data_IF_815013802089
#
_entry.id   IF_815013802089
#
_cell.length_a   1.000
_cell.length_b   1.000
_cell.length_c   1.000
_cell.angle_alpha   90.00
_cell.angle_beta   90.00
_cell.angle_gamma   90.00
#
_symmetry.space_group_name_H-M   'P 1'
#
loop_
_entity.id
_entity.type
_entity.pdbx_description
1 polymer ?
#
# COMPACT_ATOMS: atom_id res chain seq x y z
N UNK A 1 -4.00 -25.48 32.88
CA UNK A 1 -4.42 -24.43 32.36
C UNK A 1 -3.11 -23.90 31.45
N UNK A 2 -3.42 -23.72 29.79
CA UNK A 2 -2.78 -23.41 28.96
C UNK A 2 -3.15 -22.17 29.21
N UNK A 3 -2.13 -21.05 29.52
CA UNK A 3 -2.75 -19.28 29.30
C UNK A 3 -2.04 -19.01 27.11
N UNK A 4 -3.65 -18.96 27.20
CA UNK A 4 -3.82 -18.68 25.64
C UNK A 4 -2.56 -17.40 25.49
N UNK A 5 -1.92 -17.42 24.53
CA UNK A 5 -1.00 -16.44 24.17
C UNK A 5 -1.83 -15.00 24.05
N UNK A 6 -1.54 -14.41 25.18
CA UNK A 6 -1.95 -12.66 24.76
C UNK A 6 -1.12 -12.05 23.68
N UNK A 7 -1.66 -12.21 22.31
CA UNK A 7 -1.23 -10.90 21.39
C UNK A 7 -0.87 -9.77 21.96
N UNK A 8 0.39 -9.68 21.63
CA UNK A 8 1.18 -8.09 21.99
C UNK A 8 0.66 -6.98 20.84
N UNK A 9 0.17 -6.30 22.18
CA UNK A 9 -0.67 -4.79 20.82
C UNK A 9 0.81 -4.58 20.01
N UNK A 10 0.13 -5.05 18.68
CA UNK A 10 1.02 -4.73 17.44
C UNK A 10 1.35 -3.06 17.74
N UNK A 11 2.03 -2.24 16.99
CA UNK A 11 1.86 -0.46 17.26
C UNK A 11 1.26 -0.08 15.68
N UNK A 12 1.41 0.71 15.74
CA UNK A 12 0.91 1.61 14.03
C UNK A 12 2.16 1.40 13.17
N UNK A 13 3.75 0.93 12.89
CA UNK A 13 4.20 0.70 12.29
C UNK A 13 4.50 -0.84 13.16
N UNK A 14 4.58 -1.49 11.46
CA UNK A 14 4.16 -2.63 11.35
C UNK A 14 5.89 -3.28 11.85
N UNK A 15 6.01 -4.24 12.59
CA UNK A 15 7.23 -5.02 13.49
C UNK A 15 7.33 -5.94 12.63
N UNK A 16 8.97 -6.31 12.33
CA UNK A 16 9.76 -7.35 11.36
C UNK A 16 8.82 -8.74 12.04
N UNK A 17 8.28 -9.60 11.29
CA UNK A 17 7.86 -10.79 11.49
C UNK A 17 8.73 -11.99 10.73
N UNK A 18 8.37 -13.18 11.19
CA UNK A 18 8.59 -14.28 10.32
C UNK A 18 7.87 -14.23 9.57
N UNK A 19 8.51 -14.86 8.09
CA UNK A 19 8.00 -15.23 6.39
C UNK A 19 6.42 -15.42 6.91
N UNK A 20 5.20 -14.95 6.83
CA UNK A 20 4.06 -14.95 6.64
C UNK A 20 4.00 -15.93 5.17
N UNK A 21 5.26 -15.86 3.97
CA UNK A 21 4.70 -16.93 3.30
C UNK A 21 3.59 -16.24 1.85
N UNK A 22 3.73 -16.65 0.76
CA UNK A 22 2.74 -16.33 -0.72
C UNK A 22 1.10 -16.12 -0.58
N UNK A 23 0.76 -16.92 0.99
CA UNK A 23 -1.11 -17.24 1.26
C UNK A 23 -1.09 -15.57 2.00
N UNK A 24 -0.07 -14.99 2.56
CA UNK A 24 -0.60 -13.64 3.20
C UNK A 24 -0.50 -12.73 2.19
N UNK A 25 0.24 -12.50 0.44
CA UNK A 25 -0.21 -12.08 -0.17
C UNK A 25 -0.99 -11.98 -1.03
N UNK A 26 -1.60 -13.35 -1.21
CA UNK A 26 -2.71 -13.60 -1.67
C UNK A 26 -3.84 -13.40 -1.71
N UNK A 27 -4.15 -13.04 -0.02
CA UNK A 27 -5.16 -12.85 0.93
C UNK A 27 -5.09 -11.34 0.93
N UNK A 28 -4.60 -10.28 0.18
CA UNK A 28 -3.96 -9.45 0.44
C UNK A 28 -4.38 -8.44 -0.46
N UNK A 29 -5.57 -7.51 -0.55
CA UNK A 29 -5.89 -6.34 -2.00
C UNK A 29 -4.68 -5.36 -1.88
N UNK A 30 -4.04 -5.11 -2.89
CA UNK A 30 -2.94 -4.14 -2.85
C UNK A 30 -3.89 -3.05 -4.26
N UNK A 31 -3.51 -1.89 -3.42
CA UNK A 31 -4.50 -0.53 -4.14
C UNK A 31 -3.65 0.20 -3.91
N UNK A 32 -3.23 1.20 -5.61
CA UNK A 32 -2.62 1.96 -5.33
C UNK A 32 -2.78 2.59 -7.04
N UNK A 33 -1.46 3.63 -6.96
CA UNK A 33 -1.16 3.98 -8.45
C UNK A 33 -0.83 3.15 -9.33
N UNK A 34 0.42 3.89 -9.91
CA UNK A 34 0.82 3.00 -11.33
C UNK A 34 2.34 2.28 -10.58
N UNK A 35 2.98 2.45 -9.45
CA UNK A 35 3.50 1.44 -8.76
C UNK A 35 2.66 0.18 -8.84
N UNK A 36 1.98 0.26 -8.03
CA UNK A 36 0.47 -0.85 -7.65
C UNK A 36 0.54 -1.27 -8.97
N UNK A 37 -0.05 -0.60 -9.81
CA UNK A 37 0.21 -1.65 -11.33
C UNK A 37 0.66 -2.26 -11.85
N UNK A 38 2.42 -1.89 -11.73
CA UNK A 38 3.27 -2.57 -12.07
C UNK A 38 3.98 -3.82 -11.38
N UNK A 39 2.94 -4.53 -9.96
CA UNK A 39 2.93 -4.97 -9.17
C UNK A 39 2.30 -6.53 -10.26
N UNK A 40 1.67 -6.43 -11.26
CA UNK A 40 0.95 -7.51 -12.08
C UNK A 40 2.08 -7.90 -13.27
N UNK A 41 3.01 -6.96 -13.59
CA UNK A 41 4.31 -6.96 -14.23
C UNK A 41 5.89 -8.21 -14.19
N UNK A 42 5.45 -7.76 -12.70
CA UNK A 42 6.82 -8.66 -12.52
C UNK A 42 6.49 -9.97 -12.06
N UNK A 43 7.56 -10.97 -11.47
CA UNK A 43 7.25 -12.35 -11.41
C UNK A 43 8.30 -12.89 -10.29
N UNK A 44 7.98 -13.57 -9.25
CA UNK A 44 9.33 -13.77 -8.54
C UNK A 44 10.15 -14.73 -9.14
N UNK A 45 10.90 -15.12 -8.60
CA UNK A 45 12.14 -16.28 -9.09
C UNK A 45 11.81 -17.35 -9.51
N UNK A 46 10.35 -17.74 -9.26
CA UNK A 46 9.64 -19.00 -9.30
C UNK A 46 8.92 -18.69 -10.74
N UNK A 47 8.91 -17.43 -11.32
CA UNK A 47 7.81 -17.22 -12.61
C UNK A 47 6.66 -16.79 -12.00
N UNK A 48 6.15 -16.91 -11.06
CA UNK A 48 4.81 -16.62 -10.01
C UNK A 48 5.01 -14.82 -9.59
N UNK A 49 3.32 -14.23 -10.89
CA UNK A 49 3.25 -12.93 -10.44
C UNK A 49 3.38 -12.62 -9.15
N UNK A 50 3.39 -11.34 -8.76
CA UNK A 50 3.41 -10.78 -7.49
C UNK A 50 1.99 -10.77 -6.85
N UNK A 51 1.21 -10.03 -7.75
CA UNK A 51 -0.17 -10.16 -8.09
C UNK A 51 -0.96 -10.69 -9.12
N UNK A 52 -2.37 -10.01 -9.03
CA UNK A 52 -3.02 -11.18 -10.04
C UNK A 52 -4.31 -9.62 -9.89
N UNK A 53 -5.07 -9.84 -11.26
CA UNK A 53 -6.21 -9.22 -11.35
C UNK A 53 -7.32 -8.94 -10.11
N UNK A 54 -7.42 -10.21 -9.30
CA UNK A 54 -8.21 -10.48 -7.90
C UNK A 54 -7.59 -9.64 -7.00
N UNK A 55 -6.52 -9.22 -7.10
CA UNK A 55 -6.38 -8.45 -5.51
C UNK A 55 -4.88 -7.42 -6.22
N UNK A 56 -5.39 -6.71 -7.03
CA UNK A 56 -4.14 -5.63 -7.40
C UNK A 56 -5.76 -4.46 -7.93
N UNK A 57 -5.86 -3.46 -7.46
CA UNK A 57 -6.84 -2.16 -7.78
C UNK A 57 -5.07 -1.03 -8.13
N UNK A 58 -4.54 -1.41 -9.11
CA UNK A 58 -3.43 -0.16 -9.69
C UNK A 58 -3.78 0.43 -10.61
N UNK A 59 -3.78 1.79 -10.21
CA UNK A 59 -4.42 2.94 -11.35
C UNK A 59 -3.44 3.69 -11.71
N UNK A 60 -3.03 3.58 -13.04
CA UNK A 60 -2.55 4.81 -13.53
C UNK A 60 -2.38 6.34 -13.15
N UNK A 61 -1.33 7.11 -12.72
CA UNK A 61 -1.57 8.51 -12.35
C UNK A 61 -2.47 8.58 -11.42
N UNK A 62 -3.01 7.80 -10.90
CA UNK A 62 -3.73 8.02 -9.44
C UNK A 62 -3.55 8.42 -8.59
N UNK A 63 -4.25 9.18 -8.00
CA UNK A 63 -3.58 10.04 -6.63
C UNK A 63 -5.01 10.24 -5.21
N UNK A 64 -4.42 10.56 -4.27
CA UNK A 64 -5.78 10.34 -3.41
C UNK A 64 -7.16 10.97 -3.45
N UNK A 65 -6.89 12.02 -4.54
CA UNK A 65 -7.86 12.93 -4.45
C UNK A 65 -9.14 12.34 -5.31
N UNK A 66 -8.62 11.32 -6.30
CA UNK A 66 -9.42 10.27 -6.85
C UNK A 66 -10.03 9.47 -6.31
N UNK A 67 -9.66 8.19 -5.29
CA UNK A 67 -10.28 7.07 -4.24
C UNK A 67 -11.88 6.92 -4.30
N UNK A 68 -12.40 8.35 -4.15
CA UNK A 68 -14.06 7.89 -3.84
C UNK A 68 -14.56 8.19 -5.08
N UNK A 69 -13.59 9.31 -5.89
CA UNK A 69 -14.64 9.51 -7.46
C UNK A 69 -14.50 8.93 -8.78
N UNK A 70 -13.30 8.53 -8.66
CA UNK A 70 -12.67 7.53 -10.15
C UNK A 70 -13.62 6.55 -10.03
N UNK A 71 -14.27 6.17 -11.40
CA UNK A 71 -14.66 4.70 -11.58
C UNK A 71 -13.57 4.09 -12.53
N UNK A 72 -12.35 3.36 -11.72
CA UNK A 72 -11.52 2.60 -12.48
C UNK A 72 -11.35 1.13 -12.37
N UNK A 73 -12.20 0.23 -11.75
CA UNK A 73 -12.11 -1.14 -11.71
C UNK A 73 -13.60 -1.79 -12.04
N UNK A 74 -13.06 -2.50 -13.10
CA UNK A 74 -13.96 -3.07 -13.88
C UNK A 74 -14.27 -4.97 -13.69
N UNK A 75 -14.96 -5.34 -13.19
CA UNK A 75 -15.39 -6.85 -13.17
C UNK A 75 -15.86 -8.01 -13.96
N UNK A 76 -14.63 -8.81 -14.16
CA UNK A 76 -15.88 -9.71 -15.17
C UNK A 76 -16.80 -10.02 -15.28
N UNK A 77 -17.30 -9.58 -16.50
CA UNK A 77 -18.70 -9.98 -16.81
C UNK A 77 -19.83 -8.66 -16.69
N UNK A 78 -19.09 -7.56 -16.05
CA UNK A 78 -19.49 -6.36 -15.70
C UNK A 78 -19.51 -5.20 -16.77
N UNK A 79 -20.79 -4.68 -17.02
CA UNK A 79 -20.38 -3.42 -18.23
C UNK A 79 -20.45 -2.42 -16.72
N UNK A 80 -20.34 -2.36 -15.39
CA UNK A 80 -20.45 -0.90 -14.43
C UNK A 80 -18.97 -0.80 -14.39
N UNK A 81 -18.23 -0.08 -14.14
CA UNK A 81 -16.93 0.23 -13.70
C UNK A 81 -17.57 0.88 -12.24
N UNK A 82 -16.43 0.80 -10.78
CA UNK A 82 -16.47 0.84 -9.56
C UNK A 82 -15.07 1.61 -9.57
N UNK A 83 -15.86 2.42 -8.05
CA UNK A 83 -14.86 3.47 -7.20
C UNK A 83 -13.98 2.50 -6.45
N UNK A 84 -12.91 2.67 -6.18
CA UNK A 84 -12.08 1.79 -4.72
C UNK A 84 -13.03 1.33 -3.53
N UNK A 85 -13.84 2.23 -3.28
CA UNK A 85 -14.81 1.73 -2.01
C UNK A 85 -15.38 0.86 -2.56
N UNK A 86 -15.96 1.18 -3.67
CA UNK A 86 -17.20 0.16 -4.03
C UNK A 86 -16.85 -1.43 -5.07
N UNK A 87 -15.49 -1.19 -5.28
CA UNK A 87 -14.34 -2.29 -5.52
C UNK A 87 -13.70 -3.53 -4.39
N UNK A 88 -13.89 -2.71 -3.07
CA UNK A 88 -13.61 -3.04 -2.06
C UNK A 88 -14.47 -4.24 -1.39
N UNK A 89 -15.69 -3.18 -1.40
CA UNK A 89 -17.29 -3.74 -1.04
C UNK A 89 -17.73 -5.47 -2.04
N UNK A 90 -16.88 -5.15 -3.27
CA UNK A 90 -17.62 -6.56 -3.78
C UNK A 90 -16.28 -7.41 -3.56
N UNK A 91 -14.97 -6.99 -3.48
CA UNK A 91 -14.16 -7.96 -3.51
C UNK A 91 -14.10 -9.15 -1.90
N UNK A 92 -14.49 -8.17 -0.86
CA UNK A 92 -14.69 -8.17 0.03
C UNK A 92 -13.48 -8.82 0.70
N UNK A 93 -12.08 -8.04 0.79
CA UNK A 93 -10.97 -8.46 1.08
C UNK A 93 -10.70 -8.75 2.80
N UNK A 94 -9.57 -9.50 3.66
CA UNK A 94 -9.21 -9.67 4.52
C UNK A 94 -8.38 -8.48 4.96
N UNK A 95 -7.54 -8.07 4.05
CA UNK A 95 -6.79 -7.22 4.18
C UNK A 95 -6.32 -5.96 3.19
N UNK A 96 -5.71 -5.12 3.16
CA UNK A 96 -5.74 -4.30 2.34
C UNK A 96 -4.20 -3.66 2.71
N UNK A 97 -3.50 -3.72 1.66
CA UNK A 97 -2.38 -2.90 1.56
C UNK A 97 -2.64 -1.67 0.28
N UNK A 98 -2.62 -0.67 0.95
CA UNK A 98 -2.48 1.34 0.42
C UNK A 98 -1.47 1.99 0.08
N UNK A 99 -1.27 2.09 -1.01
CA UNK A 99 0.07 2.98 -1.32
C UNK A 99 -0.05 4.30 -2.49
N UNK A 100 -0.47 5.00 -2.58
CA UNK A 100 -0.81 6.45 -3.00
C UNK A 100 0.30 7.43 -2.39
N UNK A 101 0.09 8.59 -3.09
CA UNK A 101 1.03 9.83 -2.81
C UNK A 101 2.29 10.51 -4.01
N UNK A 102 3.14 9.43 -4.51
CA UNK A 102 4.02 9.59 -6.02
C UNK A 102 3.26 10.61 -6.54
N UNK A 103 2.27 10.18 -6.99
CA UNK A 103 1.16 11.46 -7.56
C UNK A 103 0.49 12.82 -7.13
N UNK A 104 0.91 12.85 -5.93
CA UNK A 104 0.70 13.91 -4.85
C UNK A 104 1.62 14.56 -5.24
N UNK A 105 3.03 14.45 -4.96
CA UNK A 105 4.49 14.95 -4.77
C UNK A 105 4.17 16.11 -5.90
N UNK A 106 4.94 17.45 -5.32
CA UNK A 106 5.07 18.78 -6.64
C UNK A 106 5.86 19.49 -5.42
N UNK A 107 7.03 19.45 -5.79
CA UNK A 107 8.40 20.52 -5.28
C UNK A 107 8.95 19.75 -3.69
N UNK A 108 8.98 20.83 -3.15
CA UNK A 108 9.51 20.40 -1.71
C UNK A 108 8.85 21.04 -0.64
N UNK A 109 7.58 21.49 -0.46
CA UNK A 109 6.72 21.50 0.38
C UNK A 109 6.61 20.64 1.39
N UNK A 110 6.69 20.83 2.53
CA UNK A 110 6.40 19.49 3.72
C UNK A 110 5.23 19.54 4.09
N UNK A 111 4.53 20.50 4.08
CA UNK A 111 3.13 20.85 4.02
C UNK A 111 2.31 19.75 3.57
N UNK A 112 2.25 18.72 4.43
CA UNK A 112 1.02 17.65 4.07
C UNK A 112 -0.35 17.70 4.12
N UNK A 113 -0.77 18.72 5.03
CA UNK A 113 -2.32 19.31 5.67
C UNK A 113 -3.21 18.34 5.03
N UNK A 114 -3.08 18.95 3.62
CA UNK A 114 -4.57 18.95 2.13
C UNK A 114 -3.83 17.55 1.67
N UNK A 115 -2.76 16.70 1.62
CA UNK A 115 -2.93 15.05 1.07
C UNK A 115 -3.73 14.37 1.87
N UNK A 116 -2.87 14.74 3.63
CA UNK A 116 -3.88 14.23 4.73
C UNK A 116 -5.29 13.92 4.77
N UNK A 117 -5.47 14.95 4.87
CA UNK A 117 -7.05 15.24 4.82
C UNK A 117 -7.65 14.82 3.76
N UNK A 118 -7.50 14.31 2.85
CA UNK A 118 -7.74 14.11 1.58
C UNK A 118 -7.49 12.30 1.44
N UNK A 119 -6.36 12.07 2.05
CA UNK A 119 -6.32 10.35 1.55
C UNK A 119 -6.94 9.61 3.10
N UNK A 120 -7.37 10.47 4.03
CA UNK A 120 -7.99 10.06 5.72
C UNK A 120 -9.67 9.84 5.05
N UNK A 121 -9.93 10.94 4.23
CA UNK A 121 -11.51 10.71 3.21
C UNK A 121 -11.35 9.53 2.66
N UNK A 122 -10.38 9.42 2.38
CA UNK A 122 -10.45 8.12 1.10
C UNK A 122 -10.06 6.62 2.10
N UNK A 123 -9.61 6.69 2.97
CA UNK A 123 -10.27 5.37 3.79
C UNK A 123 -10.40 4.98 4.73
N UNK A 124 -11.84 6.28 5.03
CA UNK A 124 -12.98 5.76 6.08
C UNK A 124 -13.62 5.87 4.88
N UNK A 125 -13.93 6.17 3.47
CA UNK A 125 -14.96 5.80 2.63
C UNK A 125 -14.94 4.17 2.49
N UNK A 126 -13.26 3.65 2.33
CA UNK A 126 -13.25 2.45 1.90
C UNK A 126 -13.79 1.53 3.49
N UNK A 127 -13.39 1.70 4.55
CA UNK A 127 -13.68 1.44 5.93
C UNK A 127 -15.49 1.15 6.46
N UNK A 128 -16.23 2.28 5.48
CA UNK A 128 -17.75 2.42 5.96
C UNK A 128 -17.92 1.39 4.62
N UNK A 129 -17.80 1.45 3.37
CA UNK A 129 -18.14 0.38 2.49
C UNK A 129 -17.70 -1.29 2.65
N UNK A 130 -16.88 -1.27 3.41
CA UNK A 130 -16.19 -2.55 3.91
C UNK A 130 -15.63 -2.85 5.20
N UNK A 131 -15.91 -3.16 6.52
CA UNK A 131 -15.77 -2.48 7.92
C UNK A 131 -14.91 -3.54 8.15
N UNK A 132 -14.74 -4.70 7.45
CA UNK A 132 -14.47 -6.15 8.05
C UNK A 132 -12.21 -6.38 7.63
N UNK A 133 -12.38 -5.09 6.83
CA UNK A 133 -10.77 -5.55 6.79
C UNK A 133 -9.78 -4.73 7.53
N UNK A 134 -8.56 -5.19 7.54
CA UNK A 134 -7.60 -4.34 8.07
C UNK A 134 -7.10 -3.81 6.92
N UNK A 135 -6.72 -2.27 6.90
CA UNK A 135 -6.31 -1.15 6.22
C UNK A 135 -4.54 -1.19 6.83
N UNK A 136 -4.16 -1.38 5.78
CA UNK A 136 -2.32 -0.86 6.36
C UNK A 136 -2.10 -0.31 4.80
N UNK A 137 -1.31 1.11 5.23
CA UNK A 137 -0.82 2.20 4.87
C UNK A 137 0.29 1.91 4.66
N UNK A 138 0.86 1.94 3.38
CA UNK A 138 2.25 1.56 3.04
C UNK A 138 2.99 2.93 2.66
N UNK A 139 4.39 3.02 2.89
CA UNK A 139 4.90 4.26 2.80
C UNK A 139 5.10 4.74 1.11
N UNK A 140 5.03 6.14 0.89
CA UNK A 140 5.33 6.91 -0.35
C UNK A 140 7.11 5.93 -0.79
N UNK A 141 7.42 5.51 -1.81
CA UNK A 141 8.41 4.82 -2.19
C UNK A 141 9.93 5.91 -2.81
N UNK A 142 10.62 5.87 -2.04
CA UNK A 142 11.99 6.81 -2.05
C UNK A 142 11.92 7.07 -3.50
N UNK A 143 12.54 7.94 -3.89
CA UNK A 143 12.85 8.21 -5.44
C UNK A 143 14.14 8.56 -5.78
N UNK A 144 14.58 8.00 -6.87
CA UNK A 144 16.22 8.16 -7.65
C UNK A 144 16.29 9.73 -6.95
N UNK A 145 17.89 10.00 -7.20
CA UNK A 145 18.12 11.33 -7.18
C UNK A 145 18.13 12.35 -8.06
N UNK A 146 18.24 11.43 -9.56
CA UNK A 146 17.91 12.45 -10.70
C UNK A 146 16.56 13.14 -10.62
N UNK A 147 15.96 12.92 -9.85
CA UNK A 147 14.25 13.64 -9.79
C UNK A 147 14.92 14.97 -8.86
N UNK A 148 15.26 14.84 -8.19
CA UNK A 148 16.06 16.35 -7.70
C UNK A 148 15.78 17.47 -7.93
N UNK A 149 16.46 17.43 -9.27
CA UNK A 149 15.83 18.43 -10.50
C UNK A 149 15.21 18.68 -11.44
N UNK A 150 14.23 17.94 -10.62
CA UNK A 150 12.65 17.98 -11.14
C UNK A 150 11.51 18.30 -11.03
N UNK A 151 11.79 18.97 -9.90
CA UNK A 151 10.79 19.24 -8.45
C UNK A 151 10.00 18.43 -8.04
N UNK A 152 10.47 17.00 -7.83
CA UNK A 152 10.52 16.20 -6.55
C UNK A 152 11.66 15.72 -5.85
N UNK A 153 11.01 15.56 -4.81
CA UNK A 153 12.28 16.34 -3.65
C UNK A 153 12.19 15.07 -2.32
N UNK A 154 13.36 14.07 -1.94
CA UNK A 154 12.74 13.41 -0.40
C UNK A 154 12.28 14.09 0.71
N UNK A 155 12.49 15.34 0.95
CA UNK A 155 12.42 16.03 1.67
C UNK A 155 10.37 16.22 1.66
N UNK A 156 9.90 16.22 0.59
CA UNK A 156 8.37 16.12 0.58
C UNK A 156 8.15 14.88 1.08
N UNK A 157 9.30 13.54 0.50
CA UNK A 157 8.36 11.76 0.71
C UNK A 157 8.73 11.57 1.95
N UNK A 158 9.70 12.11 2.84
CA UNK A 158 10.03 12.04 4.41
C UNK A 158 8.78 13.09 5.14
N UNK A 159 8.76 14.04 4.56
CA UNK A 159 7.35 14.38 5.44
C UNK A 159 6.22 14.07 5.35
N UNK A 160 5.59 13.75 4.15
CA UNK A 160 4.39 12.86 3.88
C UNK A 160 4.76 11.58 4.10
N UNK A 161 4.91 10.48 4.29
CA UNK A 161 5.42 9.65 4.93
C UNK A 161 5.22 9.53 6.61
N UNK A 162 6.01 10.58 7.05
CA UNK A 162 5.85 11.01 9.01
C UNK A 162 4.21 11.34 9.35
N UNK A 163 3.53 12.12 8.33
CA UNK A 163 2.32 12.60 8.13
C UNK A 163 1.21 11.10 8.23
N UNK A 164 1.55 10.09 7.69
CA UNK A 164 0.94 8.76 6.95
C UNK A 164 1.17 8.40 8.51
N UNK A 165 2.26 8.13 9.02
CA UNK A 165 2.35 7.44 10.34
C UNK A 165 1.53 7.69 11.37
N UNK A 166 1.51 9.67 11.51
CA UNK A 166 0.61 9.93 12.47
C UNK A 166 -1.01 10.03 11.98
N UNK A 167 -1.50 9.71 10.73
CA UNK A 167 -2.80 9.81 10.15
C UNK A 167 -3.00 8.31 10.92
N UNK A 168 -2.29 7.32 10.58
CA UNK A 168 -2.66 6.28 11.15
C UNK A 168 -2.79 5.80 12.02
N UNK A 169 -1.92 6.34 13.14
CA UNK A 169 -1.73 6.38 14.56
C UNK A 169 -3.25 6.76 15.27
N UNK A 170 -3.51 8.20 14.71
CA UNK A 170 -4.98 8.88 15.62
C UNK A 170 -6.36 7.75 14.69
N UNK A 171 -6.12 7.21 14.27
CA UNK A 171 -7.35 6.86 13.19
C UNK A 171 -7.36 5.06 13.06
N UNK A 172 -6.61 4.30 14.00
CA UNK A 172 -6.13 3.03 13.71
C UNK A 172 -5.74 2.29 13.21
N UNK A 173 -5.32 3.09 11.80
CA UNK A 173 -4.80 2.07 10.87
C UNK A 173 -3.21 1.72 11.34
N UNK A 174 -2.53 0.70 10.44
CA UNK A 174 -1.60 0.15 10.17
C UNK A 174 -0.69 1.10 9.24
N UNK A 175 0.65 1.03 9.90
CA UNK A 175 1.55 1.25 8.65
C UNK A 175 2.57 0.35 8.33
N UNK A 176 3.16 0.10 6.49
CA UNK A 176 3.80 -0.61 6.46
C UNK A 176 5.28 0.33 6.19
N UNK A 177 6.38 0.21 6.76
CA UNK A 177 7.50 1.20 6.45
C UNK A 177 8.18 0.65 5.35
N UNK A 178 7.28 -0.14 4.56
CA UNK A 178 8.36 -0.02 3.28
C UNK A 178 9.48 0.54 2.42
N UNK A 179 9.57 2.21 2.82
CA UNK A 179 10.38 2.26 2.65
C UNK A 179 12.02 2.45 3.43
N UNK A 180 12.08 1.85 4.43
CA UNK A 180 13.23 1.14 4.60
C UNK A 180 14.16 0.00 3.88
N UNK A 181 13.06 -0.65 3.35
CA UNK A 181 14.05 -1.89 2.09
C UNK A 181 13.99 -1.06 1.03
N UNK A 182 13.44 0.06 0.22
CA UNK A 182 13.42 0.32 -0.63
C UNK A 182 15.11 1.64 -1.03
N UNK A 183 15.08 2.08 0.03
CA UNK A 183 15.92 3.18 0.37
C UNK A 183 17.35 2.85 0.79
N UNK A 184 18.66 3.98 0.05
CA UNK A 184 19.81 3.54 0.99
C UNK A 184 20.46 4.87 1.76
N UNK A 185 21.06 4.42 2.73
CA UNK A 185 20.24 4.64 4.32
C UNK A 185 21.83 6.18 4.43
N UNK A 186 22.63 6.09 3.43
CA UNK A 186 23.84 6.50 3.58
C UNK A 186 23.33 8.08 2.53
N UNK A 187 22.43 8.08 1.16
CA UNK A 187 22.27 8.88 0.46
C UNK A 187 21.12 9.28 0.56
N UNK A 188 19.82 8.60 1.33
CA UNK A 188 18.10 8.80 1.77
C UNK A 188 17.93 8.99 0.32
N UNK A 189 18.29 8.77 -0.95
CA UNK A 189 17.01 8.01 -1.98
C UNK A 189 17.11 6.45 -2.15
N UNK A 190 16.55 6.53 -3.43
CA UNK A 190 16.13 4.95 -4.19
C UNK A 190 17.46 4.19 -3.57
N UNK A 191 17.65 2.98 -3.49
CA UNK A 191 18.72 1.96 -3.52
C UNK A 191 19.04 1.97 -5.23
N UNK A 192 20.14 2.34 -5.30
CA UNK A 192 20.80 1.79 -6.73
C UNK A 192 20.12 0.46 -7.92
N UNK A 193 19.65 1.02 -8.75
CA UNK A 193 19.01 -0.06 -9.57
C UNK A 193 17.43 -0.36 -8.83
N UNK A 194 16.89 0.19 -8.06
CA UNK A 194 15.40 0.12 -7.48
C UNK A 194 14.42 0.51 -8.19
N UNK A 195 15.06 2.00 -9.14
CA UNK A 195 14.15 2.32 -9.67
C UNK A 195 14.40 2.35 -11.58
N UNK A 196 13.26 2.45 -12.25
CA UNK A 196 13.48 2.36 -13.59
C UNK A 196 14.73 3.59 -14.24
N UNK A 197 14.43 4.26 -15.43
CA UNK A 197 14.89 5.25 -16.17
C UNK A 197 14.25 6.54 -15.84
N UNK A 198 12.99 6.58 -15.15
CA UNK A 198 12.49 7.57 -14.83
C UNK A 198 12.41 8.09 -13.36
N UNK A 199 13.13 7.65 -12.62
CA UNK A 199 13.74 7.61 -11.07
C UNK A 199 12.49 7.70 -10.22
N UNK A 200 11.05 6.97 -11.01
CA UNK A 200 9.95 6.79 -9.75
C UNK A 200 9.57 5.72 -9.51
N UNK A 201 9.08 4.72 -10.72
CA UNK A 201 8.91 3.39 -10.90
C UNK A 201 9.65 2.60 -10.38
N UNK A 202 8.85 1.98 -9.67
CA UNK A 202 9.85 1.13 -8.93
C UNK A 202 10.58 0.20 -9.98
N UNK A 203 11.52 -0.97 -10.00
CA UNK A 203 12.14 -1.88 -10.46
C UNK A 203 11.38 -3.37 -10.27
N UNK A 204 12.23 -4.49 -11.13
CA UNK A 204 11.93 -5.56 -10.57
C UNK A 204 12.28 -5.97 -8.84
N UNK A 205 13.59 -5.37 -9.19
CA UNK A 205 14.47 -5.76 -8.22
C UNK A 205 13.85 -5.14 -6.73
N UNK A 206 13.43 -3.88 -7.22
CA UNK A 206 12.42 -3.02 -5.70
C UNK A 206 11.42 -3.82 -5.57
N UNK A 207 10.70 -4.17 -6.71
CA UNK A 207 9.63 -4.78 -6.07
C UNK A 207 9.57 -6.84 -5.27
N UNK A 208 10.54 -7.53 -5.77
CA UNK A 208 10.68 -8.28 -5.25
C UNK A 208 11.38 -7.79 -3.80
N UNK A 209 12.41 -6.36 -3.37
CA UNK A 209 12.56 -6.71 -2.06
C UNK A 209 11.06 -5.96 -1.39
N UNK A 210 9.80 -5.42 -1.77
CA UNK A 210 8.76 -4.69 -1.23
C UNK A 210 7.87 -6.17 -0.85
N UNK A 211 7.88 -6.93 -1.97
CA UNK A 211 6.59 -8.04 -1.31
C UNK A 211 7.97 -9.16 -0.29
N UNK A 212 9.41 -9.61 -0.46
CA UNK A 212 9.86 -9.58 0.85
C UNK A 212 9.29 -8.85 2.02
N UNK A 213 9.66 -7.81 2.10
CA UNK A 213 8.95 -6.86 3.39
C UNK A 213 8.09 -6.40 3.59
N UNK A 214 6.67 -6.93 2.75
CA UNK A 214 5.32 -7.43 3.39
C UNK A 214 5.39 -8.56 3.84
N UNK A 215 6.02 -10.21 3.45
CA UNK A 215 5.60 -10.85 4.21
C UNK A 215 6.27 -10.87 5.33
N UNK A 216 7.49 -10.34 5.47
CA UNK A 216 8.36 -10.22 7.10
C UNK A 216 7.67 -8.85 7.79
N UNK A 217 7.10 -8.30 7.60
CA UNK A 217 5.99 -7.09 8.07
C UNK A 217 4.87 -7.54 8.10
N UNK A 218 4.31 -8.85 8.48
CA UNK A 218 2.89 -9.21 8.29
C UNK A 218 1.89 -8.67 9.70
N UNK A 219 1.01 -8.23 9.11
CA UNK A 219 -0.23 -7.71 10.42
C UNK A 219 -1.47 -9.03 9.87
N UNK A 220 -0.89 -10.33 11.25
CA UNK A 220 -1.88 -11.04 11.30
C UNK A 220 -2.95 -10.54 12.77
N UNK A 221 -3.82 -10.14 12.23
CA UNK A 221 -5.13 -10.25 12.70
C UNK A 221 -6.15 -11.43 12.81
N UNK A 222 -7.45 -11.10 13.42
CA UNK A 222 -8.27 -11.80 13.31
C UNK A 222 -9.02 -11.87 12.40
N UNK A 223 -9.79 -12.69 11.51
CA UNK A 223 -10.36 -12.75 10.18
C UNK A 223 -12.11 -12.19 10.93
N UNK A 224 -12.40 -11.47 10.61
CA UNK A 224 -13.43 -10.52 11.19
C UNK A 224 -14.68 -10.94 9.71
N UNK A 225 -14.68 -10.88 8.88
CA UNK A 225 -15.30 -11.14 7.63
C UNK A 225 -16.30 -12.09 7.98
N UNK A 226 -17.69 -11.84 7.53
CA UNK A 226 -18.63 -12.46 8.05
C UNK A 226 -18.55 -13.45 7.22
N UNK A 227 -18.30 -14.57 8.00
CA UNK A 227 -19.16 -16.04 7.25
C UNK A 227 -20.71 -16.71 6.96
N UNK A 228 -20.12 -17.47 6.32
CA UNK A 228 -21.54 -18.03 5.33
C UNK A 228 -22.42 -18.59 6.93
N UNK A 229 -23.31 -18.41 7.31
CA UNK A 229 -24.09 -19.31 7.82
C UNK A 229 -24.30 -20.56 7.32
N UNK A 230 -23.60 -21.73 8.52
CA UNK A 230 -23.42 -22.96 8.16
C UNK A 230 -24.95 -24.22 7.74
N UNK A 231 -24.50 -24.55 6.35
CA UNK A 231 -25.65 -25.09 5.91
C UNK A 231 -26.10 -26.45 6.91
#
# INVERSE_FOLDING_TARGET
TSAEPVCAEVGTILPETADAGRSYVDETLFIGDSNTARYLLYANETGTAFTSLNNNIGVVSMGVGSITSLKCEKFKGSSAMYTVPDAVAMLKPKRIIICYGTNNLSGSSTDATNYIKTYLQGLQAIQTAWPYCDIIVSAIPPLDRQRENMNLTMTQVDAYNAALVQMCEENGFKFLNSAEVLRDDATGWAKKDYTLSDGVHLSKEAVTAYFTYVRTHAYAAEDRRPQPLGT
#
